data_IF_081709102803
#
_entry.id   IF_081709102803
#
_cell.length_a   1.000
_cell.length_b   1.000
_cell.length_c   1.000
_cell.angle_alpha   90.00
_cell.angle_beta   90.00
_cell.angle_gamma   90.00
#
_symmetry.space_group_name_H-M   'P 1'
#
loop_
_entity.id
_entity.type
_entity.pdbx_description
1 polymer ?
#
# COMPACT_ATOMS: atom_id res chain seq x y z
N UNK A 1 -17.75 -8.03 -11.42
CA UNK A 1 -17.63 -8.70 -12.36
C UNK A 1 -17.95 -8.54 -14.01
N UNK A 2 -17.73 -8.53 -14.99
CA UNK A 2 -18.12 -8.40 -16.40
C UNK A 2 -18.43 -9.21 -17.05
N UNK A 3 -18.89 -10.16 -17.47
CA UNK A 3 -19.08 -10.99 -18.52
C UNK A 3 -19.48 -10.94 -19.99
N UNK A 4 -18.62 -11.81 -20.34
CA UNK A 4 -19.15 -11.38 -22.31
C UNK A 4 -19.86 -12.87 -22.40
N UNK A 5 -20.37 -12.58 -24.06
CA UNK A 5 -20.89 -14.30 -24.07
C UNK A 5 -19.76 -14.44 -25.31
N UNK A 6 -19.67 -16.22 -25.04
CA UNK A 6 -18.32 -16.68 -26.11
C UNK A 6 -19.11 -17.33 -27.08
N UNK A 7 -19.61 -17.10 -28.16
CA UNK A 7 -20.60 -17.62 -29.12
C UNK A 7 -20.35 -18.82 -29.60
N UNK A 8 -18.71 -19.15 -29.87
CA UNK A 8 -18.09 -20.73 -30.25
C UNK A 8 -18.48 -21.49 -29.10
N UNK A 9 -18.96 -21.08 -27.94
CA UNK A 9 -18.78 -21.98 -26.80
C UNK A 9 -20.17 -22.16 -25.93
N UNK A 10 -20.75 -21.23 -26.93
CA UNK A 10 -22.58 -20.95 -26.35
C UNK A 10 -22.77 -20.70 -24.96
N UNK A 11 -21.28 -20.15 -24.59
CA UNK A 11 -21.57 -19.61 -22.35
C UNK A 11 -20.60 -18.05 -22.25
N UNK A 12 -21.48 -17.76 -21.76
CA UNK A 12 -21.52 -16.95 -20.70
C UNK A 12 -19.52 -17.03 -20.09
N UNK A 13 -18.14 -16.01 -20.25
CA UNK A 13 -17.38 -15.95 -19.75
C UNK A 13 -17.20 -14.90 -18.85
N UNK A 14 -16.27 -14.88 -17.92
CA UNK A 14 -16.23 -13.45 -16.84
C UNK A 14 -14.92 -13.30 -17.92
N UNK A 15 -14.92 -11.71 -18.31
CA UNK A 15 -13.99 -11.03 -18.80
C UNK A 15 -13.15 -10.33 -17.84
N UNK A 16 -13.44 -9.74 -16.94
CA UNK A 16 -13.04 -9.08 -16.16
C UNK A 16 -13.54 -9.03 -14.42
N UNK A 17 -12.96 -9.23 -13.55
CA UNK A 17 -13.34 -9.26 -11.96
C UNK A 17 -13.15 -8.03 -11.40
N UNK A 18 -13.32 -7.18 -10.52
CA UNK A 18 -12.68 -5.98 -9.14
C UNK A 18 -12.00 -6.53 -8.39
N UNK A 19 -11.81 -8.03 -7.94
CA UNK A 19 -11.26 -8.53 -7.29
C UNK A 19 -10.84 -10.09 -7.68
N UNK A 20 -9.07 -9.77 -7.90
CA UNK A 20 -8.39 -11.03 -8.70
C UNK A 20 -7.93 -11.90 -7.98
N UNK A 21 -7.04 -11.07 -7.17
CA UNK A 21 -6.44 -10.84 -5.77
C UNK A 21 -6.71 -10.98 -4.20
N UNK A 22 -5.99 -11.80 -3.41
CA UNK A 22 -6.60 -11.14 -1.88
C UNK A 22 -6.41 -9.60 -1.43
N UNK A 23 -5.22 -9.27 -2.54
CA UNK A 23 -4.71 -7.52 -2.65
C UNK A 23 -5.68 -6.61 -3.13
N UNK A 24 -7.03 -7.12 -3.63
CA UNK A 24 -7.97 -6.43 -4.45
C UNK A 24 -8.97 -6.27 -2.79
N UNK A 25 -8.89 -6.97 -1.95
CA UNK A 25 -9.77 -6.98 -1.01
C UNK A 25 -9.22 -5.15 -0.14
N UNK A 26 -10.68 -4.65 0.23
CA UNK A 26 -10.19 -3.81 1.04
C UNK A 26 -9.26 -4.20 2.73
N UNK A 27 -8.36 -3.28 2.67
CA UNK A 27 -7.54 -3.25 4.31
C UNK A 27 -7.08 -4.46 3.94
N UNK A 28 -6.42 -5.46 3.51
CA UNK A 28 -5.40 -6.64 3.55
C UNK A 28 -4.57 -6.65 4.11
N UNK A 29 -3.60 -5.24 4.15
CA UNK A 29 -2.42 -5.39 4.47
C UNK A 29 -2.34 -4.00 5.80
N UNK A 30 -3.88 -3.62 6.19
CA UNK A 30 -3.55 -2.73 7.19
C UNK A 30 -2.84 -1.13 6.65
N UNK A 31 -2.65 -0.29 7.64
CA UNK A 31 -2.48 0.99 6.92
C UNK A 31 -0.66 1.13 6.79
N UNK A 32 -0.11 1.89 6.14
CA UNK A 32 1.01 2.30 5.55
C UNK A 32 1.70 0.62 5.08
N UNK A 33 0.77 -0.59 5.01
CA UNK A 33 1.34 -1.72 4.34
C UNK A 33 1.10 -1.70 2.76
N UNK A 34 1.94 -2.29 1.98
CA UNK A 34 1.92 -2.78 0.79
C UNK A 34 1.12 -3.85 0.26
N UNK A 35 0.32 -4.23 -0.51
CA UNK A 35 -0.28 -5.47 -0.82
C UNK A 35 0.25 -6.15 -2.24
N UNK A 36 1.30 -7.30 -2.06
CA UNK A 36 1.77 -7.66 -3.64
C UNK A 36 1.23 -9.27 -3.39
N UNK A 37 0.40 -9.78 -4.30
CA UNK A 37 0.00 -11.40 -4.34
C UNK A 37 1.08 -12.31 -5.12
N UNK A 38 2.27 -11.43 -5.92
CA UNK A 38 3.39 -12.40 -6.09
C UNK A 38 4.06 -12.73 -5.51
N UNK A 39 4.42 -11.96 -4.05
CA UNK A 39 5.68 -12.16 -3.09
C UNK A 39 5.12 -13.17 -2.39
N UNK A 40 5.94 -13.94 -1.78
CA UNK A 40 6.36 -14.76 -0.84
C UNK A 40 4.85 -14.65 0.63
N UNK A 41 5.55 -13.13 1.30
CA UNK A 41 4.32 -12.99 2.06
C UNK A 41 4.03 -11.71 1.56
N UNK A 42 2.50 -11.62 1.37
CA UNK A 42 1.27 -11.14 0.45
C UNK A 42 1.68 -9.49 0.97
N UNK A 43 2.16 -8.97 2.18
CA UNK A 43 2.15 -7.82 2.63
C UNK A 43 3.62 -7.69 3.45
N UNK A 44 3.93 -6.08 2.70
CA UNK A 44 4.93 -5.38 3.35
C UNK A 44 4.80 -4.37 3.55
N UNK A 45 5.72 -4.16 4.86
CA UNK A 45 6.04 -2.29 5.35
C UNK A 45 6.38 -1.90 3.92
N UNK A 46 5.77 -0.51 3.90
CA UNK A 46 6.32 0.71 2.90
C UNK A 46 7.89 1.10 3.71
N UNK A 47 8.55 1.49 2.44
CA UNK A 47 9.85 1.82 2.75
C UNK A 47 10.20 2.85 3.64
N UNK A 48 10.49 2.62 5.31
CA UNK A 48 11.00 3.51 6.50
C UNK A 48 9.81 3.20 7.38
N UNK A 49 9.06 2.53 7.23
CA UNK A 49 8.08 1.70 8.19
C UNK A 49 8.27 0.29 8.42
N UNK A 50 7.98 -0.06 9.79
CA UNK A 50 7.98 -1.53 10.65
C UNK A 50 6.43 -1.99 10.68
N UNK A 51 6.49 -3.03 11.23
CA UNK A 51 4.89 -3.39 11.40
C UNK A 51 5.01 -3.12 12.94
N UNK A 52 3.27 -2.48 13.25
CA UNK A 52 2.81 -1.97 14.75
C UNK A 52 2.98 -2.95 15.71
N UNK A 53 2.95 -4.27 15.41
CA UNK A 53 2.67 -5.66 16.30
C UNK A 53 3.78 -6.46 15.79
N UNK A 54 4.93 -7.01 15.77
CA UNK A 54 5.89 -7.36 15.31
C UNK A 54 5.38 -9.07 15.26
N UNK A 55 4.50 -9.91 16.46
CA UNK A 55 4.19 -11.08 16.53
C UNK A 55 3.06 -11.18 16.14
N UNK A 56 1.97 -10.06 15.56
CA UNK A 56 0.68 -10.27 14.22
C UNK A 56 1.17 -10.48 13.22
N UNK A 57 2.20 -9.98 12.78
CA UNK A 57 2.73 -9.44 11.41
C UNK A 57 3.64 -10.89 10.85
N UNK A 58 4.11 -11.46 12.11
CA UNK A 58 4.82 -12.84 11.96
C UNK A 58 3.75 -13.76 11.81
N UNK A 59 2.77 -14.08 12.36
CA UNK A 59 1.64 -14.70 12.32
C UNK A 59 0.82 -14.50 11.05
N UNK A 60 0.89 -13.96 10.39
CA UNK A 60 0.19 -13.39 9.33
C UNK A 60 -1.05 -12.51 9.62
N UNK A 61 -1.12 -11.86 10.76
CA UNK A 61 -2.23 -10.71 11.15
C UNK A 61 -1.58 -9.55 10.62
N UNK A 62 -2.00 -8.96 10.04
CA UNK A 62 -1.81 -7.27 9.21
C UNK A 62 -2.31 -6.18 9.43
N UNK A 63 -3.74 -6.35 10.47
CA UNK A 63 -4.54 -6.01 10.64
C UNK A 63 -3.78 -4.32 11.24
N UNK A 64 -2.84 -4.31 12.22
CA UNK A 64 -2.72 -3.54 12.70
C UNK A 64 -1.50 -2.05 11.98
N UNK A 65 -1.41 -2.94 10.57
CA UNK A 65 -0.13 -2.75 9.64
C UNK A 65 0.99 -1.90 10.26
N UNK A 66 1.72 -1.06 9.51
CA UNK A 66 2.84 -0.41 9.88
C UNK A 66 3.15 0.98 10.66
N UNK A 67 3.52 1.10 10.83
CA UNK A 67 4.28 2.62 11.91
C UNK A 67 5.76 3.54 11.29
N UNK A 68 5.44 4.58 11.54
CA UNK A 68 6.99 5.22 11.19
C UNK A 68 8.35 4.65 11.84
N UNK A 69 9.73 4.29 11.16
CA UNK A 69 10.43 3.76 12.02
C UNK A 69 11.21 5.39 12.78
N UNK A 70 10.98 6.71 11.86
CA UNK A 70 11.80 8.01 12.39
C UNK A 70 10.09 8.64 12.52
N UNK A 71 10.31 9.40 13.48
CA UNK A 71 9.23 10.88 13.56
C UNK A 71 10.05 11.47 13.38
N UNK A 72 8.58 12.43 12.23
CA UNK A 72 8.97 13.54 11.21
C UNK A 72 9.28 14.83 11.75
N UNK A 73 9.64 16.08 11.51
CA UNK A 73 10.49 16.94 11.93
C UNK A 73 9.98 17.74 12.70
N UNK A 74 8.20 17.65 12.34
CA UNK A 74 7.03 18.54 13.30
C UNK A 74 6.98 18.00 14.47
N UNK A 75 6.92 16.27 14.20
CA UNK A 75 6.98 15.52 15.98
C UNK A 75 8.21 15.81 16.57
N UNK A 76 9.38 16.49 16.52
CA UNK A 76 10.68 16.13 17.44
C UNK A 76 10.83 17.34 18.13
N UNK A 77 9.92 18.25 17.67
CA UNK A 77 9.95 19.70 18.58
C UNK A 77 11.03 19.37 20.36
N UNK A 78 11.87 19.81 20.30
CA UNK A 78 12.56 20.44 21.46
C UNK A 78 13.33 20.06 22.18
N UNK A 79 13.91 18.94 22.20
CA UNK A 79 14.45 17.88 23.23
C UNK A 79 15.85 17.07 22.55
N UNK A 80 16.26 17.35 21.43
CA UNK A 80 17.88 16.43 21.36
C UNK A 80 18.46 17.27 20.38
N UNK A 81 19.56 17.27 20.42
CA UNK A 81 20.68 17.71 19.53
C UNK A 81 21.23 16.58 18.66
N UNK A 82 20.67 16.19 18.27
CA UNK A 82 20.25 15.08 16.28
C UNK A 82 20.22 15.87 15.72
N UNK A 83 21.25 15.89 15.02
CA UNK A 83 20.72 17.12 13.33
C UNK A 83 19.37 17.02 13.19
N UNK A 84 19.44 18.06 12.56
CA UNK A 84 17.88 18.16 11.85
C UNK A 84 17.61 17.62 10.75
N UNK A 85 17.47 16.07 10.48
CA UNK A 85 17.58 15.65 9.49
C UNK A 85 16.02 15.91 8.73
N UNK A 86 15.97 16.90 7.71
CA UNK A 86 14.71 16.82 6.68
C UNK A 86 14.33 15.96 6.79
N UNK A 87 12.50 16.30 6.35
CA UNK A 87 12.06 15.00 5.95
C UNK A 87 12.02 14.99 4.78
N UNK A 88 11.80 14.03 4.25
CA UNK A 88 12.03 13.93 2.31
C UNK A 88 10.66 12.51 1.99
N UNK A 89 10.52 12.73 0.64
CA UNK A 89 9.49 11.68 0.09
C UNK A 89 10.14 10.62 -0.61
N UNK A 90 9.52 9.39 -0.80
CA UNK A 90 10.27 7.82 -1.70
C UNK A 90 9.18 8.10 -2.41
N UNK A 91 9.53 7.99 -3.90
CA UNK A 91 8.27 7.55 -4.81
C UNK A 91 8.12 6.31 -4.75
N UNK A 92 6.91 5.79 -4.75
CA UNK A 92 6.54 4.68 -5.12
C UNK A 92 6.46 4.30 -6.35
N UNK A 93 6.88 3.35 -6.88
CA UNK A 93 5.92 2.79 -8.69
C UNK A 93 5.09 1.58 -8.60
N UNK A 94 4.74 1.71 -9.75
CA UNK A 94 3.11 0.57 -9.98
C UNK A 94 2.56 0.04 -8.34
N UNK A 95 2.13 0.90 -8.35
CA UNK A 95 1.05 1.46 -6.91
C UNK A 95 -0.57 1.56 -7.01
N UNK A 96 -1.30 1.07 -6.62
CA UNK A 96 -3.12 1.63 -6.79
C UNK A 96 -2.26 2.99 -5.89
N UNK A 97 -3.24 4.13 -6.05
CA UNK A 97 -3.41 4.89 -4.97
C UNK A 97 -4.20 4.80 -4.02
N UNK A 98 -3.75 5.52 -2.86
CA UNK A 98 -4.95 5.48 -1.62
C UNK A 98 -6.00 5.94 -2.57
N UNK A 99 -7.13 5.46 -1.14
CA UNK A 99 -8.62 5.81 -1.62
C UNK A 99 -8.82 6.91 -1.84
N UNK A 100 -8.31 8.05 -1.01
CA UNK A 100 -8.89 9.68 -1.24
C UNK A 100 -7.45 10.46 -1.72
N UNK A 101 -6.80 9.29 -2.73
CA UNK A 101 -6.23 10.55 -3.34
C UNK A 101 -6.78 11.23 -4.35
N UNK A 102 -6.02 12.55 -4.53
CA UNK A 102 -6.20 14.01 -4.98
C UNK A 102 -5.40 13.78 -5.99
N UNK A 103 -5.93 14.17 -7.10
CA UNK A 103 -4.84 14.22 -8.20
C UNK A 103 -4.34 15.94 -8.09
N UNK A 104 -3.19 15.93 -7.97
CA UNK A 104 -2.94 17.23 -8.34
C UNK A 104 -2.00 17.37 -10.05
N UNK A 105 -2.71 18.02 -10.59
CA UNK A 105 -1.96 17.76 -12.17
C UNK A 105 -0.68 19.74 -11.41
N UNK A 106 0.38 18.62 -11.37
CA UNK A 106 2.07 19.07 -11.37
C UNK A 106 2.35 19.51 -12.81
N UNK A 107 2.60 20.63 -13.15
CA UNK A 107 3.27 21.18 -14.53
C UNK A 107 4.38 20.31 -14.83
N UNK A 108 4.92 19.22 -15.27
CA UNK A 108 6.36 18.83 -15.19
C UNK A 108 7.26 19.86 -16.39
N UNK A 109 7.56 21.15 -15.65
CA UNK A 109 8.50 22.26 -15.88
C UNK A 109 9.71 22.32 -14.47
N UNK A 110 10.24 21.62 -14.38
CA UNK A 110 11.64 21.70 -13.42
C UNK A 110 12.83 20.54 -13.47
#
# INVERSE_FOLDING_TARGET
MQKDWIEDREEWAVSWSSAETECDVYGKCGQYGSCNSKDSRVCSCLRGFEPEHVEEWNGGNFTSGSVRRTPLQCERNGSSGQENKKDGFVKLTTMKVPELAEWSVVEEDD
#
